data_IF_565642279304
#
_entry.id   IF_565642279304
#
_cell.length_a   1.000
_cell.length_b   1.000
_cell.length_c   1.000
_cell.angle_alpha   90.00
_cell.angle_beta   90.00
_cell.angle_gamma   90.00
#
_symmetry.space_group_name_H-M   'P 1'
#
loop_
_entity.id
_entity.type
_entity.pdbx_description
1 polymer ?
#
# COMPACT_ATOMS: atom_id res chain seq x y z
N UNK A 1 44.56 -5.38 35.90
CA UNK A 1 44.75 -4.83 34.54
C UNK A 1 44.54 -5.42 33.78
N UNK A 2 43.41 -6.19 33.35
CA UNK A 2 42.83 -7.51 32.62
C UNK A 2 41.41 -7.78 32.60
N UNK A 3 40.56 -7.16 33.22
CA UNK A 3 38.92 -7.86 32.95
C UNK A 3 38.10 -6.64 33.01
N UNK A 4 38.29 -5.59 32.34
CA UNK A 4 37.48 -3.82 32.13
C UNK A 4 37.06 -4.29 30.52
N UNK A 5 38.33 -4.74 29.99
CA UNK A 5 37.50 -4.89 28.33
C UNK A 5 36.67 -5.84 27.76
N UNK A 6 35.90 -6.53 28.90
CA UNK A 6 34.90 -7.18 28.06
C UNK A 6 33.41 -7.04 28.22
N UNK A 7 33.49 -5.45 28.79
CA UNK A 7 32.12 -4.90 28.92
C UNK A 7 32.02 -3.42 27.69
N UNK A 8 32.47 -3.46 26.48
CA UNK A 8 32.54 -2.77 25.44
C UNK A 8 31.79 -2.79 24.00
N UNK A 9 31.38 -4.31 24.06
CA UNK A 9 30.73 -4.96 22.61
C UNK A 9 29.83 -5.56 23.47
N UNK A 10 29.00 -4.94 23.57
CA UNK A 10 27.49 -5.02 23.34
C UNK A 10 26.53 -3.92 22.55
N UNK A 11 26.60 -3.97 21.20
CA UNK A 11 26.01 -3.45 20.28
C UNK A 11 25.06 -4.20 20.11
N UNK A 12 24.09 -3.54 21.05
CA UNK A 12 22.57 -3.95 21.24
C UNK A 12 22.10 -3.48 19.47
N UNK A 13 22.31 -4.51 18.56
CA UNK A 13 21.41 -4.22 17.25
C UNK A 13 20.03 -4.11 17.51
N UNK A 14 19.48 -2.94 17.70
CA UNK A 14 18.20 -2.99 18.05
C UNK A 14 17.72 -3.17 16.64
N UNK A 15 16.99 -4.14 16.22
CA UNK A 15 16.30 -4.68 14.91
C UNK A 15 14.95 -3.87 15.10
N UNK A 16 15.21 -2.31 15.08
CA UNK A 16 13.14 -2.06 14.85
C UNK A 16 12.64 -2.13 13.85
N UNK A 17 11.32 -3.14 13.93
CA UNK A 17 10.63 -3.86 13.02
C UNK A 17 9.92 -2.57 12.90
N UNK A 18 9.55 -2.21 11.67
CA UNK A 18 8.62 -1.29 11.45
C UNK A 18 6.98 -1.75 11.17
N UNK A 19 6.76 -1.04 11.68
CA UNK A 19 5.07 -1.78 11.44
C UNK A 19 4.48 -1.27 10.56
N UNK A 20 4.00 -1.81 9.51
CA UNK A 20 2.63 -1.05 8.59
C UNK A 20 1.61 -1.67 8.41
N UNK A 21 0.37 -1.24 8.49
CA UNK A 21 -0.98 -1.02 8.83
C UNK A 21 -1.54 -1.20 7.55
N UNK A 22 -2.13 -2.63 7.34
CA UNK A 22 -2.70 -2.79 5.98
C UNK A 22 -4.06 -3.00 6.27
N UNK A 23 -5.10 -2.42 5.23
CA UNK A 23 -6.13 -2.55 5.09
C UNK A 23 -6.92 -3.50 4.52
N UNK A 24 -7.64 -4.05 5.17
CA UNK A 24 -8.39 -5.45 4.37
C UNK A 24 -10.38 -5.16 4.66
N UNK A 25 -10.77 -5.89 4.09
CA UNK A 25 -12.24 -5.79 4.55
C UNK A 25 -13.03 -6.69 4.93
N UNK A 26 -13.57 -6.81 5.74
CA UNK A 26 -14.60 -7.70 5.93
C UNK A 26 -16.03 -8.09 4.69
N UNK A 27 -16.82 -8.73 5.38
CA UNK A 27 -17.67 -9.58 4.44
C UNK A 27 -18.55 -8.44 3.99
N UNK A 28 -18.99 -7.49 5.08
CA UNK A 28 -20.00 -6.25 4.36
C UNK A 28 -19.28 -4.86 3.73
N UNK A 29 -17.24 -5.35 3.19
CA UNK A 29 -17.05 -4.48 2.65
C UNK A 29 -16.65 -3.18 3.84
N UNK A 30 -16.54 -3.49 5.07
CA UNK A 30 -16.12 -1.91 5.51
C UNK A 30 -14.29 -2.83 5.88
N UNK A 31 -13.81 -1.33 6.41
CA UNK A 31 -12.34 -1.84 6.49
C UNK A 31 -12.00 -2.19 7.68
N UNK A 32 -10.86 -3.10 7.29
CA UNK A 32 -10.21 -3.40 8.99
C UNK A 32 -8.86 -3.35 8.77
N UNK A 33 -8.10 -2.72 9.54
CA UNK A 33 -6.47 -2.31 9.75
C UNK A 33 -6.32 -3.43 10.63
N UNK A 34 -5.01 -3.93 9.83
CA UNK A 34 -4.27 -5.12 10.33
C UNK A 34 -2.71 -4.44 10.45
N UNK A 35 -1.91 -4.78 12.01
CA UNK A 35 -0.68 -4.65 11.64
C UNK A 35 -0.09 -5.71 11.30
N UNK A 36 1.29 -5.51 10.74
CA UNK A 36 1.84 -6.47 9.85
C UNK A 36 2.90 -6.20 10.12
N UNK A 37 4.43 -6.71 10.19
CA UNK A 37 5.74 -6.68 10.19
C UNK A 37 6.35 -5.97 8.97
N UNK A 38 6.59 -4.89 9.24
CA UNK A 38 7.21 -4.34 7.81
C UNK A 38 9.04 -4.33 7.53
N UNK A 39 9.61 -4.89 6.82
CA UNK A 39 10.93 -5.03 6.76
C UNK A 39 11.32 -3.83 5.34
N UNK A 40 12.20 -4.07 4.90
CA UNK A 40 13.24 -2.88 3.92
C UNK A 40 12.49 -2.53 2.84
N UNK A 41 11.43 -3.10 1.85
CA UNK A 41 10.70 -2.33 0.97
C UNK A 41 9.20 -2.31 1.02
N UNK A 42 9.00 -1.32 2.05
CA UNK A 42 7.51 -0.84 2.36
C UNK A 42 6.09 -0.96 1.53
N UNK A 43 6.52 -0.01 0.26
CA UNK A 43 5.47 -0.13 -0.96
C UNK A 43 5.36 -1.76 -1.26
N UNK A 44 6.43 -2.18 -1.81
CA UNK A 44 6.10 -3.73 -2.19
C UNK A 44 5.62 -4.99 -1.09
N UNK A 45 6.08 -4.52 0.26
CA UNK A 45 5.36 -5.36 1.05
C UNK A 45 3.91 -5.00 1.25
N UNK A 46 3.61 -3.53 1.50
CA UNK A 46 1.84 -3.39 1.38
C UNK A 46 1.38 -4.38 0.18
N UNK A 47 1.65 -4.01 -0.75
CA UNK A 47 1.16 -4.59 -1.71
C UNK A 47 1.00 -6.39 -2.08
N UNK A 48 2.40 -6.93 -1.10
CA UNK A 48 2.59 -8.48 -0.78
C UNK A 48 1.12 -8.30 0.14
N UNK A 49 1.12 -7.64 0.95
CA UNK A 49 -0.17 -7.96 1.94
C UNK A 49 -1.12 -7.68 1.86
N UNK A 50 -1.34 -7.06 0.98
CA UNK A 50 -2.93 -6.54 0.39
C UNK A 50 -3.46 -7.65 -0.35
N UNK A 51 -2.65 -8.49 -1.16
CA UNK A 51 -2.92 -8.93 -1.73
C UNK A 51 -2.93 -10.80 -1.44
N UNK A 52 -2.87 -10.99 0.04
CA UNK A 52 -2.91 -11.79 0.70
C UNK A 52 -3.43 -12.00 2.19
N UNK A 53 -4.92 -11.49 2.20
CA UNK A 53 -6.09 -11.29 3.11
C UNK A 53 -5.74 -12.67 4.32
N UNK A 54 -5.58 -11.98 5.75
CA UNK A 54 -5.77 -13.18 6.57
C UNK A 54 -7.09 -13.88 6.30
N UNK A 55 -7.46 -14.90 7.21
CA UNK A 55 -8.80 -16.29 7.34
C UNK A 55 -10.34 -15.02 7.78
N UNK A 56 -10.96 -14.74 7.02
CA UNK A 56 -12.22 -14.31 7.08
C UNK A 56 -12.02 -12.75 6.55
N UNK A 57 -11.30 -12.28 6.01
CA UNK A 57 -11.13 -10.95 5.43
C UNK A 57 -10.81 -11.12 4.17
N UNK A 58 -11.13 -9.93 3.46
CA UNK A 58 -11.18 -10.05 1.66
C UNK A 58 -10.30 -8.95 1.25
N UNK A 59 -10.04 -8.70 0.12
CA UNK A 59 -9.13 -7.75 -0.59
C UNK A 59 -9.58 -7.68 -1.89
N UNK A 60 -9.53 -6.95 -3.09
CA UNK A 60 -9.61 -6.38 -4.11
C UNK A 60 -8.47 -6.32 -5.10
N UNK A 61 -7.11 -6.13 -4.47
CA UNK A 61 -5.99 -6.17 -4.68
C UNK A 61 -5.32 -7.39 -5.06
N UNK A 62 -5.18 -7.67 -6.30
CA UNK A 62 -4.33 -8.55 -7.00
C UNK A 62 -3.15 -8.83 -7.13
N UNK A 63 -2.93 -10.25 -6.99
CA UNK A 63 -1.01 -10.58 -6.54
C UNK A 63 -0.41 -10.31 -8.00
N UNK A 64 0.89 -9.29 -7.85
CA UNK A 64 1.88 -8.77 -8.66
C UNK A 64 1.10 -7.70 -9.04
N UNK A 65 0.37 -7.34 -8.90
CA UNK A 65 -0.23 -5.82 -9.57
C UNK A 65 0.63 -4.78 -10.09
N UNK A 66 1.32 -4.65 -8.44
CA UNK A 66 2.52 -3.52 -8.66
C UNK A 66 3.51 -4.05 -9.40
N UNK A 67 3.78 -3.21 -10.40
CA UNK A 67 4.51 -3.26 -11.69
C UNK A 67 6.26 -2.39 -11.09
N UNK A 68 5.80 -1.25 -11.08
CA UNK A 68 6.84 -0.10 -10.47
C UNK A 68 6.27 0.74 -9.18
N UNK A 69 7.22 1.84 -8.62
CA UNK A 69 6.82 2.46 -8.17
C UNK A 69 7.98 3.79 -7.97
N UNK A 70 7.59 4.96 -7.69
CA UNK A 70 8.23 6.43 -7.70
C UNK A 70 8.18 7.28 -6.89
N UNK A 71 8.95 7.49 -5.50
CA UNK A 71 8.37 9.16 -5.24
C UNK A 71 9.59 10.13 -6.07
N UNK A 72 8.43 11.29 -6.35
CA UNK A 72 9.07 12.47 -6.87
C UNK A 72 8.45 13.71 -5.91
N UNK A 73 9.53 13.77 -5.15
CA UNK A 73 9.11 15.03 -4.20
C UNK A 73 8.11 14.99 -3.21
N UNK A 74 6.31 15.41 -2.57
CA UNK A 74 5.71 14.74 -2.20
C UNK A 74 4.73 14.09 -2.71
N UNK A 75 4.98 13.76 -3.58
CA UNK A 75 3.79 12.45 -5.02
C UNK A 75 4.62 10.86 -4.99
N UNK A 76 3.87 9.91 -4.48
CA UNK A 76 3.80 8.91 -4.85
C UNK A 76 3.46 8.14 -6.19
N UNK A 77 4.43 7.74 -7.16
CA UNK A 77 3.46 7.29 -8.23
C UNK A 77 3.30 5.74 -8.52
N UNK A 78 2.09 5.06 -8.41
CA UNK A 78 2.33 3.73 -8.81
C UNK A 78 2.15 3.05 -9.92
N UNK A 79 3.38 2.31 -10.75
CA UNK A 79 2.63 1.90 -12.13
C UNK A 79 2.04 0.06 -11.83
N UNK A 80 0.92 0.19 -12.47
CA UNK A 80 0.46 -1.07 -12.19
C UNK A 80 -0.04 -1.77 -13.40
N UNK A 81 0.61 -3.54 -13.54
CA UNK A 81 0.17 -4.22 -14.73
C UNK A 81 -1.18 -4.21 -15.10
N UNK A 82 -1.65 -3.50 -16.09
CA UNK A 82 -3.20 -3.70 -16.51
C UNK A 82 -3.71 -4.73 -16.96
N UNK A 83 -3.02 -6.22 -17.39
CA UNK A 83 -3.06 -7.53 -17.40
C UNK A 83 -3.92 -8.06 -15.91
N UNK A 84 -3.38 -7.61 -14.52
CA UNK A 84 -4.04 -8.28 -13.25
C UNK A 84 -4.89 -7.41 -12.95
N UNK A 85 -5.43 -6.05 -13.55
CA UNK A 85 -6.64 -5.62 -13.19
C UNK A 85 -7.74 -5.86 -14.58
N UNK A 86 -7.51 -6.80 -15.33
CA UNK A 86 -8.48 -7.16 -16.41
C UNK A 86 -9.43 -8.29 -15.42
N UNK A 87 -10.96 -7.77 -15.56
CA UNK A 87 -12.04 -8.74 -14.98
C UNK A 87 -12.35 -8.09 -13.72
N UNK A 88 -11.91 -6.97 -13.39
CA UNK A 88 -12.57 -6.16 -11.99
C UNK A 88 -13.49 -5.19 -12.73
N UNK A 89 -14.66 -5.86 -12.07
CA UNK A 89 -16.12 -4.90 -12.43
C UNK A 89 -16.10 -3.16 -11.72
N UNK A 90 -17.23 -2.95 -11.62
CA UNK A 90 -16.79 -1.22 -11.42
C UNK A 90 -17.11 -1.32 -9.49
N UNK A 91 -17.10 -2.68 -8.60
CA UNK A 91 -17.22 -2.32 -7.31
C UNK A 91 -15.90 -2.74 -6.89
N UNK A 92 -15.10 -3.85 -7.60
CA UNK A 92 -14.01 -4.38 -7.38
C UNK A 92 -13.08 -3.19 -7.86
N UNK A 93 -13.16 -2.44 -8.75
CA UNK A 93 -12.36 -1.05 -9.29
C UNK A 93 -11.95 -0.10 -8.09
N UNK A 94 -13.39 0.19 -7.59
CA UNK A 94 -13.86 1.05 -6.61
C UNK A 94 -13.20 0.64 -5.42
N UNK A 95 -13.24 -0.55 -4.84
CA UNK A 95 -12.67 -1.23 -3.44
C UNK A 95 -11.28 -1.10 -3.79
N UNK A 96 -10.77 -1.98 -4.81
CA UNK A 96 -9.15 -1.72 -4.97
C UNK A 96 -8.72 -0.67 -4.54
N UNK A 97 -8.71 0.50 -5.42
CA UNK A 97 -8.39 1.76 -5.50
C UNK A 97 -8.27 2.07 -3.98
N UNK A 98 -9.50 2.27 -3.04
CA UNK A 98 -9.74 2.81 -1.97
C UNK A 98 -8.48 2.05 -0.98
N UNK A 99 -8.96 0.82 -1.07
CA UNK A 99 -8.25 0.09 -0.18
C UNK A 99 -6.65 0.13 -0.26
N UNK A 100 -6.64 0.46 -1.51
CA UNK A 100 -4.90 0.45 -1.65
C UNK A 100 -4.59 1.48 -1.57
N UNK A 101 -5.00 3.37 -1.52
CA UNK A 101 -4.87 4.67 -1.30
C UNK A 101 -4.86 4.88 0.18
N UNK A 102 -5.48 3.80 0.94
CA UNK A 102 -6.03 4.32 2.12
C UNK A 102 -4.88 3.34 2.85
N UNK A 103 -4.31 1.96 2.77
CA UNK A 103 -2.83 1.84 3.11
C UNK A 103 -1.90 2.57 2.86
N UNK A 104 -1.72 2.86 1.56
CA UNK A 104 -0.75 4.06 1.19
C UNK A 104 -0.65 5.16 2.50
N UNK A 105 -1.31 5.78 2.35
CA UNK A 105 -1.55 7.31 3.59
C UNK A 105 -1.74 6.41 4.79
N UNK A 106 -2.16 5.28 5.26
CA UNK A 106 -1.73 4.78 6.64
C UNK A 106 -0.35 4.99 6.89
N UNK A 107 0.44 4.33 6.12
CA UNK A 107 2.29 4.08 6.29
C UNK A 107 2.79 5.08 5.99
N UNK A 108 2.36 5.43 4.70
CA UNK A 108 3.61 6.09 3.85
C UNK A 108 3.75 7.91 4.44
N UNK A 109 4.03 8.79 5.42
CA UNK A 109 3.36 10.42 5.83
C UNK A 109 4.02 11.00 5.08
N UNK A 110 5.16 10.90 4.42
CA UNK A 110 5.84 12.05 3.56
C UNK A 110 5.28 12.24 2.32
N UNK A 111 3.92 11.49 1.95
CA UNK A 111 3.98 11.35 0.73
C UNK A 111 2.35 12.27 0.96
N UNK A 112 1.63 13.19 0.05
CA UNK A 112 0.50 14.16 0.16
C UNK A 112 0.04 13.86 -1.11
N UNK A 113 -0.09 13.21 -2.21
CA UNK A 113 -1.12 12.45 -3.19
C UNK A 113 0.07 11.53 -3.79
N UNK A 114 -1.02 10.24 -4.50
CA UNK A 114 -0.46 9.12 -4.92
C UNK A 114 -1.06 9.54 -7.04
N UNK A 115 -0.57 9.27 -7.81
CA UNK A 115 -0.40 8.81 -9.00
C UNK A 115 -0.89 7.28 -9.58
N UNK A 116 -1.55 7.35 -10.27
CA UNK A 116 -1.45 5.30 -10.97
C UNK A 116 -1.07 6.00 -12.59
N UNK A 117 -0.48 5.18 -12.98
CA UNK A 117 0.02 4.68 -14.21
C UNK A 117 -0.83 3.08 -14.25
N UNK A 118 -0.65 2.83 -15.80
CA UNK A 118 -0.95 1.44 -16.07
C UNK A 118 -0.04 1.19 -17.57
N UNK A 119 0.66 0.25 -17.21
CA UNK A 119 1.09 -0.76 -17.87
C UNK A 119 2.50 0.80 -18.50
N UNK A 120 2.73 2.01 -17.62
CA UNK A 120 3.76 2.75 -18.26
C UNK A 120 3.25 4.10 -18.70
N UNK A 121 2.12 4.08 -18.55
CA UNK A 121 1.29 4.66 -19.23
C UNK A 121 -0.05 5.70 -18.09
N UNK A 122 0.29 7.16 -18.34
CA UNK A 122 -1.15 7.54 -17.58
C UNK A 122 -2.46 7.45 -18.67
N UNK A 123 -3.77 6.89 -17.99
CA UNK A 123 -4.62 6.64 -18.42
C UNK A 123 -5.66 7.83 -17.65
N UNK A 124 -7.34 7.35 -18.23
CA UNK A 124 -8.28 8.52 -18.00
C UNK A 124 -9.00 7.51 -16.82
N UNK A 125 -8.88 6.38 -17.42
CA UNK A 125 -9.39 4.54 -16.10
C UNK A 125 -8.39 3.71 -15.90
N UNK A 126 -8.69 3.43 -14.61
CA UNK A 126 -8.12 2.71 -13.99
C UNK A 126 -8.21 1.22 -14.96
N UNK A 127 -9.33 -0.08 -15.21
CA UNK A 127 -9.76 -0.33 -16.22
C UNK A 127 -11.21 -0.07 -17.14
N UNK A 128 -12.10 0.25 -16.36
CA UNK A 128 -13.38 0.64 -17.07
C UNK A 128 -14.14 1.90 -16.82
N UNK A 129 -14.03 1.81 -15.08
CA UNK A 129 -14.88 2.36 -14.72
C UNK A 129 -14.58 3.49 -13.71
N UNK A 130 -13.45 3.55 -13.18
CA UNK A 130 -12.53 4.53 -12.16
C UNK A 130 -12.23 5.34 -12.49
N UNK A 131 -12.01 6.87 -12.44
CA UNK A 131 -11.03 7.95 -13.21
C UNK A 131 -9.46 7.58 -12.37
N UNK A 132 -8.81 7.56 -13.00
CA UNK A 132 -7.59 7.80 -12.78
C UNK A 132 -6.62 8.94 -13.14
N UNK A 133 -7.11 9.89 -13.76
CA UNK A 133 -6.70 11.53 -14.70
C UNK A 133 -5.80 11.79 -13.81
N UNK A 134 -6.23 12.09 -12.47
CA UNK A 134 -5.70 13.06 -12.01
C UNK A 134 -5.04 12.36 -10.42
N UNK A 135 -4.09 12.72 -9.51
CA UNK A 135 -3.67 11.99 -8.46
C UNK A 135 -4.69 11.99 -7.39
N UNK A 136 -4.55 11.28 -6.62
CA UNK A 136 -5.20 11.19 -5.31
C UNK A 136 -4.80 11.62 -4.00
N UNK A 137 -5.60 13.18 -3.67
CA UNK A 137 -5.00 13.50 -2.41
C UNK A 137 -5.14 13.19 -1.32
N UNK A 138 -4.22 13.10 -0.18
CA UNK A 138 -4.23 12.41 1.00
C UNK A 138 -5.70 12.86 1.75
N UNK A 139 -5.63 14.10 1.69
CA UNK A 139 -6.61 14.67 3.07
C UNK A 139 -8.28 13.55 2.49
N UNK A 140 -7.91 13.31 1.48
CA UNK A 140 -9.76 12.88 0.82
C UNK A 140 -9.42 10.90 1.07
N UNK A 141 -8.02 10.76 0.98
CA UNK A 141 -8.53 9.10 0.68
C UNK A 141 -7.74 8.54 1.92
N UNK A 142 -7.21 9.30 2.89
CA UNK A 142 -6.89 9.11 4.35
C UNK A 142 -7.71 8.69 5.38
N UNK A 143 -9.19 8.43 5.32
CA UNK A 143 -9.95 8.49 6.07
C UNK A 143 -11.03 7.63 4.84
N UNK A 144 -11.91 6.72 5.77
CA UNK A 144 -13.13 5.53 5.60
C UNK A 144 -14.20 6.05 5.90
N UNK A 145 -15.37 6.19 5.43
CA UNK A 145 -15.29 5.91 4.11
C UNK A 145 -14.98 7.15 3.71
N UNK A 146 -14.88 7.63 2.01
CA UNK A 146 -14.72 7.99 1.31
C UNK A 146 -15.64 9.12 1.08
N UNK A 147 -15.98 10.15 1.16
CA UNK A 147 -16.75 11.39 1.68
C UNK A 147 -16.54 12.29 0.51
#
# INVERSE_FOLDING_TARGET
MRWITFLLTMVVVITIAVELKICYLNDSLLPIVKVVEGKENLVLEMFEALSSPPYGLRTFVPKDVLRAYFFVDNYLILDLYGEKLKGLDFTAERYFLHQLLYTIFLNVKGINNVYILVDGKKRNVLVKHVDIRFSFPREVWSKWPVH
#
